data_IF_769331795849
#
_entry.id   IF_769331795849
#
_cell.length_a   1.000
_cell.length_b   1.000
_cell.length_c   1.000
_cell.angle_alpha   90.00
_cell.angle_beta   90.00
_cell.angle_gamma   90.00
#
_symmetry.space_group_name_H-M   'P 1'
#
loop_
_entity.id
_entity.type
_entity.pdbx_description
1 polymer ?
#
# COMPACT_ATOMS: atom_id res chain seq x y z
N UNK A 1 3.56 -14.41 -23.92
CA UNK A 1 4.48 -15.85 -24.07
C UNK A 1 3.20 -16.69 -24.57
N UNK A 2 2.38 -17.09 -24.14
CA UNK A 2 0.95 -17.91 -24.60
C UNK A 2 -0.27 -17.01 -25.92
N UNK A 3 -0.01 -15.98 -25.22
CA UNK A 3 -1.08 -15.56 -26.26
C UNK A 3 -0.70 -15.06 -27.63
N UNK A 4 0.70 -14.44 -27.63
CA UNK A 4 1.47 -14.50 -29.14
C UNK A 4 1.76 -16.20 -29.14
N UNK A 5 2.42 -17.45 -29.01
CA UNK A 5 1.72 -18.45 -29.54
C UNK A 5 0.82 -18.56 -30.16
N UNK A 6 -0.76 -18.48 -29.38
CA UNK A 6 -1.60 -18.91 -30.22
C UNK A 6 -2.55 -17.74 -30.85
N UNK A 7 -1.38 -16.91 -31.46
CA UNK A 7 -2.09 -15.65 -32.37
C UNK A 7 -2.83 -15.07 -31.55
N UNK A 8 -2.98 -14.64 -30.18
CA UNK A 8 -4.10 -13.64 -29.44
C UNK A 8 -3.54 -12.35 -29.35
N UNK A 9 -3.87 -11.48 -29.73
CA UNK A 9 -3.76 -10.28 -29.96
C UNK A 9 -3.93 -9.71 -27.93
N UNK A 10 -3.43 -9.01 -27.43
CA UNK A 10 -3.42 -9.04 -25.97
C UNK A 10 -3.10 -7.08 -26.05
N UNK A 11 -4.25 -6.48 -25.37
CA UNK A 11 -3.72 -5.51 -24.67
C UNK A 11 -4.18 -5.41 -23.18
N UNK A 12 -3.27 -3.87 -22.56
CA UNK A 12 -4.00 -3.85 -21.59
C UNK A 12 -5.05 -1.94 -21.37
N UNK A 13 -5.25 -1.63 -20.18
CA UNK A 13 -5.17 -0.13 -20.17
C UNK A 13 -4.91 0.14 -19.09
N UNK A 14 -3.56 0.55 -18.89
CA UNK A 14 -2.80 0.81 -17.73
C UNK A 14 -3.80 2.38 -17.13
N UNK A 15 -3.89 1.83 -15.83
CA UNK A 15 -4.03 3.10 -14.65
C UNK A 15 -5.61 3.38 -14.89
N UNK A 16 -6.47 2.46 -15.86
CA UNK A 16 -8.00 2.54 -16.23
C UNK A 16 -9.05 2.42 -14.42
N UNK A 17 -8.23 1.51 -13.70
CA UNK A 17 -8.99 1.21 -12.26
C UNK A 17 -8.36 2.35 -11.42
N UNK A 18 -7.49 3.10 -11.84
CA UNK A 18 -6.85 4.41 -10.96
C UNK A 18 -8.52 4.86 -9.74
N UNK A 19 -9.14 5.31 -10.54
CA UNK A 19 -10.54 5.98 -9.92
C UNK A 19 -11.00 5.20 -8.94
N UNK A 20 -11.02 3.92 -9.11
CA UNK A 20 -11.86 2.86 -8.28
C UNK A 20 -10.91 3.08 -6.86
N UNK A 21 -9.49 2.40 -7.01
CA UNK A 21 -8.79 2.35 -6.11
C UNK A 21 -8.53 4.19 -5.07
N UNK A 22 -8.62 5.18 -5.56
CA UNK A 22 -8.59 6.39 -4.96
C UNK A 22 -9.86 6.45 -4.62
N UNK A 23 -10.87 6.07 -4.62
CA UNK A 23 -12.61 5.83 -4.57
C UNK A 23 -12.43 5.23 -2.68
N UNK A 24 -11.69 4.07 -2.89
CA UNK A 24 -11.83 2.97 -1.86
C UNK A 24 -10.43 3.42 -0.61
N UNK A 25 -9.30 4.16 -1.20
CA UNK A 25 -8.93 4.68 -0.36
C UNK A 25 -9.49 5.91 0.55
N UNK A 26 -10.40 6.62 -0.63
CA UNK A 26 -10.91 7.92 0.02
C UNK A 26 -11.92 7.36 1.43
N UNK A 27 -12.57 6.48 1.16
CA UNK A 27 -13.50 5.83 1.90
C UNK A 27 -13.04 5.15 3.26
N UNK A 28 -12.17 4.69 3.05
CA UNK A 28 -11.01 3.93 4.55
C UNK A 28 -10.83 4.92 5.22
N UNK A 29 -9.90 5.94 4.65
CA UNK A 29 -9.63 6.89 4.93
C UNK A 29 -10.34 8.17 6.05
N UNK A 30 -11.80 7.85 5.75
CA UNK A 30 -13.16 8.58 5.94
C UNK A 30 -13.08 7.96 7.40
N UNK A 31 -13.23 6.07 7.36
CA UNK A 31 -13.68 5.32 8.05
C UNK A 31 -12.76 5.24 9.40
N UNK A 32 -11.23 5.40 8.76
CA UNK A 32 -10.07 5.71 10.07
C UNK A 32 -10.79 6.38 11.00
N UNK A 33 -10.68 7.90 10.04
CA UNK A 33 -11.19 9.02 11.18
C UNK A 33 -12.38 9.09 12.02
N UNK A 34 -13.94 8.60 11.64
CA UNK A 34 -14.66 7.82 12.31
C UNK A 34 -14.68 6.96 13.37
N UNK A 35 -13.82 5.82 13.00
CA UNK A 35 -14.22 4.55 14.17
C UNK A 35 -12.85 4.76 14.72
N UNK A 36 -11.78 5.17 14.23
CA UNK A 36 -10.43 4.72 14.99
C UNK A 36 -10.17 6.35 15.78
N UNK A 37 -11.19 7.14 15.17
CA UNK A 37 -10.14 8.86 16.29
C UNK A 37 -9.29 9.57 14.78
N UNK A 38 -8.72 8.98 14.08
CA UNK A 38 -7.60 9.46 13.05
C UNK A 38 -7.97 10.65 12.88
N UNK A 39 -7.09 12.10 12.93
CA UNK A 39 -7.05 12.99 12.80
C UNK A 39 -6.22 13.48 11.41
N UNK A 40 -7.30 13.66 10.21
CA UNK A 40 -6.38 13.47 8.71
C UNK A 40 -5.29 14.38 8.75
N UNK A 41 -5.74 15.96 8.99
CA UNK A 41 -5.21 17.08 9.11
C UNK A 41 -3.40 17.02 9.87
N UNK A 42 -3.77 16.05 11.14
CA UNK A 42 -2.27 16.22 11.79
C UNK A 42 -1.62 14.31 11.01
N UNK A 43 -2.29 13.81 10.17
CA UNK A 43 -1.59 12.33 9.90
C UNK A 43 -0.58 12.56 8.82
N UNK A 44 -0.03 12.06 8.37
CA UNK A 44 1.33 12.16 7.31
C UNK A 44 0.55 10.99 6.53
N UNK A 45 0.36 10.54 5.79
CA UNK A 45 0.58 9.71 4.42
C UNK A 45 1.64 9.07 4.05
N UNK A 46 2.21 7.84 4.02
CA UNK A 46 3.48 7.64 3.46
C UNK A 46 3.18 6.69 2.05
N UNK A 47 3.15 6.99 1.13
CA UNK A 47 2.47 6.49 -0.37
C UNK A 47 4.03 5.85 -1.24
N UNK A 48 3.57 4.15 -0.97
CA UNK A 48 4.92 3.70 -1.49
C UNK A 48 4.39 3.60 -3.18
N UNK A 49 5.31 3.36 -4.35
CA UNK A 49 4.52 3.35 -5.37
C UNK A 49 3.37 4.72 -5.80
N UNK A 50 4.03 5.27 -7.12
CA UNK A 50 3.65 6.75 -7.07
C UNK A 50 3.78 6.32 -8.78
N UNK A 51 3.02 5.57 -9.23
CA UNK A 51 2.17 5.70 -10.36
C UNK A 51 0.83 5.99 -10.86
N UNK A 52 0.12 5.53 -12.10
CA UNK A 52 -1.01 6.13 -11.74
C UNK A 52 -2.41 6.43 -10.74
N UNK A 53 -2.59 4.79 -9.88
CA UNK A 53 -2.78 5.07 -8.37
C UNK A 53 -2.29 5.72 -7.49
N UNK A 54 -0.98 5.84 -7.26
CA UNK A 54 -0.13 6.71 -5.99
C UNK A 54 -0.14 8.36 -6.29
N UNK A 55 -0.50 8.46 -7.69
CA UNK A 55 -0.37 10.11 -8.11
C UNK A 55 -2.27 10.25 -7.52
N UNK A 56 -2.80 9.72 -7.90
CA UNK A 56 -4.32 10.03 -7.49
C UNK A 56 -4.58 10.04 -6.17
N UNK A 57 -4.29 9.38 -5.29
CA UNK A 57 -3.97 9.43 -3.76
C UNK A 57 -3.40 10.25 -3.67
N UNK A 58 -2.51 10.95 -3.64
CA UNK A 58 -1.34 11.86 -3.55
C UNK A 58 -2.36 13.22 -3.29
N UNK A 59 -3.22 13.07 -4.91
CA UNK A 59 -4.21 14.43 -5.04
C UNK A 59 -5.28 14.62 -3.91
N UNK A 60 -5.74 13.22 -4.03
CA UNK A 60 -6.67 13.28 -3.08
C UNK A 60 -6.35 13.11 -1.25
N UNK A 61 -4.94 12.45 -0.96
CA UNK A 61 -5.02 13.35 0.33
C UNK A 61 -4.44 14.36 0.70
N UNK A 62 -3.96 14.74 -0.46
CA UNK A 62 -3.34 16.99 -0.38
C UNK A 62 -4.74 17.81 0.10
N UNK A 63 -5.62 17.23 -0.43
CA UNK A 63 -7.35 17.76 -0.38
C UNK A 63 -7.77 17.71 0.46
N UNK A 64 -7.64 16.55 1.18
CA UNK A 64 -7.75 16.40 2.52
C UNK A 64 -7.53 16.80 3.43
N UNK A 65 -6.45 17.40 3.24
CA UNK A 65 -5.01 18.26 4.43
C UNK A 65 -4.43 17.34 5.27
N UNK A 66 -3.75 16.15 4.60
CA UNK A 66 -2.88 15.12 5.32
C UNK A 66 -1.54 15.97 4.37
N UNK A 67 -0.21 15.43 4.97
CA UNK A 67 1.16 15.49 4.88
C UNK A 67 1.01 14.58 3.99
N UNK A 68 1.83 14.74 2.67
CA UNK A 68 1.95 13.41 1.91
C UNK A 68 3.76 13.34 2.06
N UNK A 69 3.97 12.10 2.16
CA UNK A 69 5.51 11.74 1.69
C UNK A 69 5.66 10.47 0.79
N UNK A 70 6.28 10.70 -0.19
CA UNK A 70 6.26 9.50 -1.83
C UNK A 70 7.82 8.45 -1.75
N UNK A 71 7.76 7.48 -1.63
CA UNK A 71 8.36 6.73 -2.01
C UNK A 71 8.21 6.06 -3.55
N UNK A 72 9.23 6.60 -4.73
CA UNK A 72 9.54 5.26 -5.82
C UNK A 72 10.78 5.60 -6.49
N UNK A 73 11.59 4.47 -6.00
CA UNK A 73 13.34 4.25 -5.99
C UNK A 73 13.29 4.18 -7.82
N UNK A 74 12.30 3.43 -8.62
CA UNK A 74 12.54 4.28 -10.11
C UNK A 74 12.40 5.29 -10.66
N UNK A 75 11.16 6.50 -9.84
CA UNK A 75 11.12 7.35 -10.73
C UNK A 75 12.16 8.36 -10.02
N UNK A 76 12.99 8.25 -8.66
CA UNK A 76 14.21 8.74 -7.77
C UNK A 76 15.32 8.48 -9.07
N UNK A 77 15.06 7.29 -9.22
CA UNK A 77 16.71 7.25 -10.44
C UNK A 77 16.53 7.30 -11.23
N UNK A 78 15.40 7.99 -12.26
CA UNK A 78 15.04 9.00 -12.82
C UNK A 78 15.57 10.59 -12.99
N UNK A 79 15.56 10.42 -11.84
CA UNK A 79 16.24 11.80 -11.77
C UNK A 79 15.19 13.01 -11.42
N UNK A 80 13.77 12.14 -11.37
CA UNK A 80 12.72 13.15 -10.60
C UNK A 80 13.03 13.05 -8.77
N UNK A 81 12.63 14.80 -8.34
CA UNK A 81 12.38 14.70 -7.34
C UNK A 81 11.14 14.65 -6.39
N UNK A 82 11.47 14.73 -5.04
CA UNK A 82 10.14 14.86 -4.10
C UNK A 82 10.21 13.14 -3.69
N UNK A 83 10.68 12.52 -3.85
CA UNK A 83 10.84 10.98 -3.41
C UNK A 83 11.74 10.98 -2.01
N UNK A 84 11.39 10.14 -1.21
CA UNK A 84 12.05 10.05 -0.22
C UNK A 84 12.44 8.67 0.09
N UNK A 85 13.27 7.86 0.85
CA UNK A 85 13.82 6.56 1.40
C UNK A 85 12.20 5.70 2.07
N UNK A 86 12.64 4.56 1.66
CA UNK A 86 11.03 3.62 2.72
C UNK A 86 11.74 3.67 3.87
N UNK A 87 12.52 4.27 4.49
CA UNK A 87 12.94 4.72 5.89
C UNK A 87 12.31 5.74 6.57
N UNK A 88 12.33 6.75 5.66
CA UNK A 88 11.49 7.90 5.72
C UNK A 88 10.13 7.73 6.10
N UNK A 89 9.51 7.00 5.61
CA UNK A 89 8.40 6.52 5.20
C UNK A 89 8.14 6.01 6.74
N UNK A 90 8.55 5.12 6.97
CA UNK A 90 8.92 4.24 8.38
C UNK A 90 8.92 5.04 9.40
N UNK A 91 9.57 5.91 9.54
CA UNK A 91 9.57 6.99 10.76
C UNK A 91 8.94 8.29 10.84
N UNK A 92 8.46 8.50 10.16
CA UNK A 92 7.55 10.24 9.66
C UNK A 92 6.21 10.00 9.44
N UNK A 93 5.48 8.48 8.96
CA UNK A 93 4.22 8.49 8.58
C UNK A 93 3.52 7.54 9.71
N UNK A 94 1.96 7.92 10.04
CA UNK A 94 1.18 7.22 10.28
C UNK A 94 0.19 6.69 9.60
N UNK A 95 0.06 6.80 8.53
CA UNK A 95 -0.72 5.94 7.48
C UNK A 95 0.38 5.66 6.30
N UNK A 96 0.25 4.05 6.00
CA UNK A 96 1.62 3.84 4.63
C UNK A 96 0.85 3.10 4.10
N UNK A 97 0.28 3.01 2.83
CA UNK A 97 -0.09 2.43 1.38
C UNK A 97 0.43 2.06 0.13
N UNK A 98 0.88 0.91 0.09
CA UNK A 98 1.70 0.20 -0.80
C UNK A 98 0.70 -0.04 -2.38
N UNK A 99 1.01 0.96 -3.35
CA UNK A 99 0.54 0.96 -4.76
C UNK A 99 2.08 0.32 -5.69
N UNK A 100 2.39 -0.38 -5.53
CA UNK A 100 3.45 -1.24 -6.33
C UNK A 100 3.69 -2.44 -6.92
N UNK A 101 3.53 -2.60 -8.16
CA UNK A 101 3.60 -3.80 -9.06
C UNK A 101 3.93 -4.29 -8.15
N UNK A 102 4.01 -6.41 -8.19
CA UNK A 102 4.42 -7.59 -7.73
C UNK A 102 6.04 -7.23 -8.37
N UNK A 103 7.13 -7.17 -7.81
CA UNK A 103 8.46 -7.73 -8.60
C UNK A 103 9.33 -8.65 -7.67
N UNK A 104 9.65 -9.63 -7.96
CA UNK A 104 9.99 -10.31 -7.35
C UNK A 104 11.40 -10.73 -6.97
N UNK A 105 12.24 -10.05 -8.03
CA UNK A 105 14.02 -10.03 -7.88
C UNK A 105 14.37 -8.41 -9.03
N UNK A 106 15.69 -8.34 -8.65
CA UNK A 106 16.06 -7.42 -9.02
C UNK A 106 15.98 -6.03 -8.20
N UNK A 107 16.89 -4.74 -9.06
CA UNK A 107 17.32 -3.45 -7.61
C UNK A 107 15.91 -3.51 -7.27
N UNK A 108 14.10 -2.99 -8.19
CA UNK A 108 13.12 -2.72 -7.33
C UNK A 108 12.27 -3.91 -6.83
N UNK A 109 12.86 -4.84 -6.55
CA UNK A 109 12.23 -6.05 -5.71
C UNK A 109 10.82 -5.29 -4.88
N UNK A 110 10.12 -5.74 -4.86
CA UNK A 110 8.58 -5.43 -4.26
C UNK A 110 8.37 -6.08 -3.23
N UNK A 111 8.54 -7.43 -3.70
CA UNK A 111 7.76 -8.86 -3.16
C UNK A 111 8.50 -8.83 -1.46
N UNK A 112 7.59 -9.26 -0.26
CA UNK A 112 8.10 -9.47 0.76
C UNK A 112 8.48 -7.36 1.03
N UNK A 113 8.26 -6.31 0.46
CA UNK A 113 8.75 -5.47 0.53
C UNK A 113 8.53 -5.04 2.23
N UNK A 114 7.49 -5.04 2.52
CA UNK A 114 6.80 -4.97 3.87
C UNK A 114 7.25 -5.94 4.67
N UNK A 115 8.15 -6.43 5.32
CA UNK A 115 8.59 -7.16 5.80
C UNK A 115 9.04 -7.03 7.15
N UNK A 116 9.82 -8.05 8.48
CA UNK A 116 9.75 -8.03 9.97
C UNK A 116 10.92 -6.92 9.64
N UNK A 117 12.12 -6.49 8.64
CA UNK A 117 13.17 -5.66 9.20
C UNK A 117 12.41 -4.23 8.79
N UNK A 118 11.41 -3.96 7.78
CA UNK A 118 11.04 -2.95 7.92
C UNK A 118 9.71 -2.32 9.05
N UNK A 119 8.94 -3.44 9.38
CA UNK A 119 8.20 -3.07 10.47
C UNK A 119 9.14 -2.70 11.52
N UNK A 120 9.83 -3.03 11.90
CA UNK A 120 11.07 -2.82 13.03
C UNK A 120 11.52 -1.15 12.79
N UNK A 121 11.15 -0.93 11.99
CA UNK A 121 11.67 0.40 11.90
C UNK A 121 10.39 1.31 11.93
N UNK A 122 9.56 1.12 12.41
CA UNK A 122 8.08 1.88 12.08
C UNK A 122 8.24 2.64 13.84
N UNK A 123 7.81 3.72 13.30
CA UNK A 123 7.98 4.96 14.78
C UNK A 123 6.81 4.99 15.20
N UNK A 124 5.77 5.22 14.60
CA UNK A 124 4.60 6.44 14.49
C UNK A 124 3.10 5.35 14.85
N UNK A 125 3.25 3.55 14.59
CA UNK A 125 2.87 2.48 14.95
C UNK A 125 1.83 3.09 13.71
N UNK A 126 1.53 2.59 12.47
CA UNK A 126 0.89 3.17 11.60
C UNK A 126 -0.66 2.19 11.46
N UNK A 127 -1.44 3.08 10.73
CA UNK A 127 -2.05 1.86 10.04
C UNK A 127 -1.78 1.79 8.44
N UNK A 128 -1.40 0.70 7.73
CA UNK A 128 -0.74 -0.37 6.98
C UNK A 128 -2.30 -0.21 5.70
N UNK A 129 -2.37 0.05 4.73
CA UNK A 129 -3.26 -0.40 3.61
C UNK A 129 -2.42 -0.77 2.47
N UNK A 130 -2.90 -2.07 1.72
CA UNK A 130 -2.67 -2.82 1.07
C UNK A 130 -3.72 -2.92 0.06
N UNK A 131 -3.81 -2.44 -1.67
CA UNK A 131 -4.51 -2.64 -2.38
C UNK A 131 -3.83 -2.81 -3.66
N UNK A 132 -2.44 -3.20 -3.54
CA UNK A 132 -1.57 -3.66 -4.44
C UNK A 132 -1.42 -5.07 -5.26
N UNK A 133 -0.84 -5.95 -4.24
CA UNK A 133 -0.65 -7.39 -4.43
C UNK A 133 0.01 -7.77 -2.91
N UNK A 134 -1.16 -9.11 -2.86
CA UNK A 134 -0.98 -9.42 -1.36
C UNK A 134 0.72 -9.50 -1.08
N UNK A 135 1.51 -10.17 -2.10
CA UNK A 135 2.90 -10.64 -1.35
C UNK A 135 3.85 -9.83 -1.25
N UNK A 136 3.34 -7.87 -1.83
CA UNK A 136 4.20 -7.00 -1.48
C UNK A 136 4.36 -6.44 0.21
N UNK A 137 3.12 -7.25 0.83
CA UNK A 137 3.29 -7.53 2.50
C UNK A 137 3.12 -9.43 2.76
N UNK A 138 4.76 -8.81 3.79
CA UNK A 138 5.01 -10.26 4.19
C UNK A 138 3.54 -10.70 5.56
N UNK A 139 3.24 -11.63 4.95
CA UNK A 139 1.67 -11.64 6.09
C UNK A 139 1.99 -11.77 7.48
N UNK A 140 2.96 -13.31 7.91
CA UNK A 140 3.60 -13.46 8.88
C UNK A 140 4.44 -12.48 9.65
N UNK A 141 4.89 -11.40 9.29
CA UNK A 141 5.75 -10.13 9.19
C UNK A 141 4.58 -8.74 10.13
N UNK A 142 2.89 -8.98 8.94
CA UNK A 142 2.43 -8.12 9.50
C UNK A 142 1.88 -8.63 10.90
N UNK A 143 1.29 -9.77 10.88
CA UNK A 143 0.31 -10.47 12.25
C UNK A 143 1.30 -10.20 13.21
N UNK A 144 2.95 -10.36 13.30
CA UNK A 144 3.68 -10.17 14.30
C UNK A 144 3.76 -9.41 15.04
N UNK A 145 3.82 -7.81 13.86
CA UNK A 145 3.72 -6.49 14.05
C UNK A 145 2.64 -5.98 14.24
N UNK A 146 1.94 -5.87 14.46
CA UNK A 146 0.17 -5.84 15.13
C UNK A 146 0.06 -6.69 15.90
N UNK A 147 1.00 -7.59 16.82
CA UNK A 147 0.70 -8.39 17.92
C UNK A 147 1.42 -7.84 18.93
N UNK A 148 2.80 -6.82 18.27
CA UNK A 148 3.85 -5.74 19.13
C UNK A 148 3.13 -4.55 19.40
N UNK A 149 2.36 -4.17 18.29
CA UNK A 149 1.78 -3.14 18.42
C UNK A 149 2.41 -1.93 17.05
N UNK A 150 3.31 -2.38 16.90
CA UNK A 150 4.20 -1.81 15.70
C UNK A 150 3.24 -1.38 14.37
N UNK A 151 2.29 -2.36 14.29
CA UNK A 151 0.91 -1.58 13.60
C UNK A 151 -0.06 -1.41 14.17
N UNK A 152 -0.62 -0.28 14.61
CA UNK A 152 -1.74 -0.40 14.67
C UNK A 152 -3.32 -1.02 14.26
N UNK A 153 -3.26 -1.09 13.06
CA UNK A 153 -4.38 -1.57 12.36
C UNK A 153 -3.91 -1.73 10.63
N UNK A 154 -4.58 -2.77 9.96
CA UNK A 154 -4.37 -2.83 8.44
C UNK A 154 -5.76 -3.15 7.58
N UNK A 155 -5.67 -2.54 7.00
CA UNK A 155 -6.78 -2.33 5.75
C UNK A 155 -5.91 -3.08 4.65
N UNK A 156 -6.83 -4.59 3.82
CA UNK A 156 -5.88 -5.18 3.50
C UNK A 156 -7.43 -5.58 2.46
N UNK A 157 -6.57 -5.34 0.76
CA UNK A 157 -8.29 -5.62 -0.36
C UNK A 157 -7.54 -7.30 -1.03
N UNK A 158 -5.83 -7.21 -0.70
CA UNK A 158 -5.65 -8.22 -2.03
C UNK A 158 -4.22 -8.80 -0.24
N UNK A 159 -4.63 -10.17 -0.96
CA UNK A 159 -3.73 -11.32 0.24
C UNK A 159 -2.65 -11.94 -0.74
N UNK A 160 -1.75 -12.36 0.68
CA UNK A 160 -0.88 -13.74 0.17
C UNK A 160 -1.65 -15.01 -0.47
N UNK A 161 -1.75 -15.41 -1.04
CA UNK A 161 -1.83 -16.99 -1.26
C UNK A 161 -3.15 -17.05 -1.75
N UNK A 162 -3.88 -15.94 -2.30
CA UNK A 162 -5.28 -15.79 -2.88
C UNK A 162 -5.75 -17.16 -3.57
N UNK A 163 -6.44 -17.82 -3.77
CA UNK A 163 -7.67 -17.28 -2.74
C UNK A 163 -7.57 -18.34 -1.47
N UNK A 164 -6.78 -19.09 -0.87
CA UNK A 164 -6.17 -19.50 0.60
C UNK A 164 -5.56 -18.62 1.36
N UNK A 165 -6.57 -17.06 1.68
CA UNK A 165 -5.94 -16.62 2.47
C UNK A 165 -5.70 -16.85 4.10
N UNK A 166 -5.16 -16.05 4.75
CA UNK A 166 -4.29 -16.38 6.27
C UNK A 166 -6.13 -16.01 7.10
N UNK A 167 -6.51 -16.36 7.78
CA UNK A 167 -7.42 -16.28 8.42
C UNK A 167 -7.32 -15.42 9.86
N UNK A 168 -5.62 -16.02 10.34
CA UNK A 168 -5.38 -14.95 11.26
C UNK A 168 -5.49 -13.64 11.08
N UNK A 169 -5.21 -13.83 9.87
CA UNK A 169 -4.49 -11.97 9.31
C UNK A 169 -6.44 -11.66 8.99
N UNK A 170 -7.49 -12.03 8.33
CA UNK A 170 -8.14 -11.94 7.87
C UNK A 170 -9.38 -11.41 9.47
N UNK A 171 -9.23 -12.25 10.57
CA UNK A 171 -10.07 -11.93 11.77
C UNK A 171 -9.27 -10.39 12.50
N UNK A 172 -7.94 -10.56 12.50
CA UNK A 172 -6.94 -9.15 13.05
C UNK A 172 -7.32 -7.53 11.89
N UNK A 173 -7.48 -7.63 10.98
CA UNK A 173 -7.42 -6.50 9.97
C UNK A 173 -8.54 -5.76 10.05
N UNK A 174 -8.30 -4.39 10.57
CA UNK A 174 -9.83 -3.39 10.58
C UNK A 174 -10.61 -3.44 8.99
N UNK A 175 -9.98 -3.55 8.04
CA UNK A 175 -11.23 -3.49 6.91
C UNK A 175 -10.27 -4.61 5.99
N UNK A 176 -11.13 -5.97 5.70
CA UNK A 176 -10.50 -7.00 4.85
C UNK A 176 -11.35 -7.20 3.55
N UNK A 177 -11.19 -7.02 2.52
CA UNK A 177 -11.95 -7.17 1.05
C UNK A 177 -11.57 -7.95 0.26
N UNK A 178 -12.11 -8.44 -0.56
CA UNK A 178 -12.03 -9.62 -1.63
C UNK A 178 -11.42 -9.34 -2.92
N UNK A 179 -10.38 -8.54 -2.82
CA UNK A 179 -9.44 -7.66 -4.07
C UNK A 179 -10.58 -7.41 -5.21
N UNK A 180 -11.01 -5.85 -4.59
CA UNK A 180 -12.55 -5.11 -5.50
C UNK A 180 -12.31 -3.63 -5.11
N UNK A 181 -10.67 -3.18 -4.74
CA UNK A 181 -10.86 -1.70 -4.79
C UNK A 181 -10.09 -1.12 -6.20
N UNK A 182 -10.55 -2.02 -7.18
CA UNK A 182 -9.80 -1.66 -8.28
C UNK A 182 -9.63 -2.50 -9.77
#
# INVERSE_FOLDING_TARGET
>A
AYCQQAGITWSNCPGCNAGAVEQYLHAVLLLLQKEKGLNLQESCLGIIGVGHVGERIRQMAQRLGLKVLLNDPPRADQGEEGFCSLDTLAEQCNILTFHTPLIREGKYKSYHLANSTFFQKLQQSPYLINTSRGEVVDTEALLTAMNKGLVKGAVIDVWENEPHISQDLLDKVFIGTPHIAG
#
